data_IF_946856031850
#
_entry.id   IF_946856031850
#
_cell.length_a   1.000
_cell.length_b   1.000
_cell.length_c   1.000
_cell.angle_alpha   90.00
_cell.angle_beta   90.00
_cell.angle_gamma   90.00
#
_symmetry.space_group_name_H-M   'P 1'
#
loop_
_entity.id
_entity.type
_entity.pdbx_description
1 polymer ?
#
# COMPACT_ATOMS: atom_id res chain seq x y z
N UNK A 1 -6.32 6.25 -15.76
CA UNK A 1 -6.36 5.00 -14.82
C UNK A 1 -5.29 5.45 -13.37
N UNK A 2 -6.05 5.32 -12.22
CA UNK A 2 -5.39 5.72 -11.12
C UNK A 2 -5.81 4.50 -10.21
N UNK A 3 -5.64 4.23 -8.80
CA UNK A 3 -5.73 3.78 -8.14
C UNK A 3 -6.42 4.32 -6.42
N UNK A 4 -7.39 4.26 -6.13
CA UNK A 4 -8.06 5.17 -5.06
C UNK A 4 -7.69 3.56 -3.93
N UNK A 5 -6.97 4.23 -2.89
CA UNK A 5 -6.91 4.31 -1.62
C UNK A 5 -7.86 3.82 -0.54
N UNK A 6 -8.00 2.44 -0.38
CA UNK A 6 -9.03 1.81 0.48
C UNK A 6 -9.23 2.81 1.62
N UNK A 7 -8.62 3.39 2.50
CA UNK A 7 -8.20 3.54 4.03
C UNK A 7 -8.84 5.23 3.59
N UNK A 8 -8.39 6.23 2.70
CA UNK A 8 -8.58 7.42 2.76
C UNK A 8 -8.76 7.75 1.59
N UNK A 9 -9.32 7.11 0.62
CA UNK A 9 -9.82 7.35 -0.72
C UNK A 9 -9.46 8.40 -2.15
N UNK A 10 -8.20 8.91 -1.68
CA UNK A 10 -7.64 9.60 -2.43
C UNK A 10 -7.02 8.62 -3.66
N UNK A 11 -6.41 9.28 -4.72
CA UNK A 11 -6.56 8.45 -5.97
C UNK A 11 -4.82 8.98 -6.28
N UNK A 12 -4.19 7.70 -6.75
CA UNK A 12 -2.77 7.62 -6.78
C UNK A 12 -2.63 6.96 -7.93
N UNK A 13 -1.51 7.60 -9.48
CA UNK A 13 -1.29 7.39 -10.84
C UNK A 13 -0.94 5.84 -10.60
N UNK A 14 -0.60 5.29 -10.01
CA UNK A 14 0.45 3.83 -9.65
C UNK A 14 0.24 3.20 -8.17
N UNK A 15 -0.02 1.87 -8.28
CA UNK A 15 0.43 1.02 -6.85
C UNK A 15 1.65 1.14 -5.80
N UNK A 16 2.02 1.35 -6.87
CA UNK A 16 3.36 1.61 -5.88
C UNK A 16 4.00 2.99 -5.67
N UNK A 17 3.12 4.12 -6.11
CA UNK A 17 2.92 5.26 -5.26
C UNK A 17 2.24 5.62 -4.06
N UNK A 18 0.45 4.46 -4.18
CA UNK A 18 -0.53 4.19 -3.21
C UNK A 18 0.59 3.18 -1.98
N UNK A 19 1.29 2.36 -2.55
CA UNK A 19 1.82 1.50 -1.54
C UNK A 19 2.79 2.48 -0.49
N UNK A 20 3.69 3.17 -1.33
CA UNK A 20 4.92 4.47 -0.11
C UNK A 20 3.44 5.42 0.53
N UNK A 21 2.06 5.96 0.08
CA UNK A 21 1.78 6.51 0.36
C UNK A 21 0.96 5.55 1.76
N UNK A 22 0.42 4.39 1.41
CA UNK A 22 0.18 3.32 2.56
C UNK A 22 1.35 3.25 3.65
N UNK A 23 2.42 3.00 3.74
CA UNK A 23 3.32 3.04 4.44
C UNK A 23 3.89 3.80 5.35
N UNK A 24 3.92 5.09 4.21
CA UNK A 24 4.32 6.56 4.64
C UNK A 24 3.56 7.07 5.71
N UNK A 25 2.18 7.30 5.43
CA UNK A 25 1.29 7.60 6.01
C UNK A 25 0.71 7.08 7.84
N UNK A 26 1.04 5.48 7.35
CA UNK A 26 0.94 4.87 8.80
C UNK A 26 -0.10 5.36 9.99
N UNK A 27 -1.20 6.05 9.45
CA UNK A 27 -2.33 6.05 10.77
C UNK A 27 -2.71 4.67 10.60
N UNK A 28 -4.05 4.87 11.79
CA UNK A 28 -5.20 3.69 12.45
C UNK A 28 -5.53 3.07 10.77
N UNK A 29 -6.45 3.56 10.37
CA UNK A 29 -7.17 3.37 9.12
C UNK A 29 -6.27 2.33 8.21
N UNK A 30 -4.71 3.36 7.79
CA UNK A 30 -4.35 2.54 6.84
C UNK A 30 -3.20 1.25 7.26
N UNK A 31 -2.78 1.10 8.28
CA UNK A 31 -2.65 0.02 9.29
C UNK A 31 -4.04 -0.85 9.28
N UNK A 32 -4.90 -0.89 9.90
CA UNK A 32 -5.77 -1.50 10.19
C UNK A 32 -6.52 -2.47 8.71
N UNK A 33 -6.29 -1.47 7.76
CA UNK A 33 -6.60 -2.12 6.28
C UNK A 33 -5.64 -2.92 5.66
N UNK A 34 -4.35 -2.92 5.91
CA UNK A 34 -2.83 -3.48 5.94
C UNK A 34 -3.17 -5.07 6.52
N UNK A 35 -3.20 -5.07 7.97
CA UNK A 35 -3.40 -6.00 8.42
C UNK A 35 -4.88 -6.85 8.38
N UNK A 36 -5.89 -6.07 8.60
CA UNK A 36 -7.15 -6.76 7.21
C UNK A 36 -6.77 -7.60 6.37
N UNK A 37 -5.78 -7.32 5.42
CA UNK A 37 -4.97 -8.07 4.20
C UNK A 37 -3.92 -9.26 4.09
N UNK A 38 -4.18 -9.28 5.68
CA UNK A 38 -3.25 -10.76 6.01
C UNK A 38 -1.88 -10.13 5.85
N UNK A 39 -1.33 -9.14 5.20
CA UNK A 39 -0.28 -8.34 5.96
C UNK A 39 -0.02 -7.68 7.01
N UNK A 40 1.33 -8.12 7.38
CA UNK A 40 1.71 -7.16 8.46
C UNK A 40 2.57 -5.67 8.39
N UNK A 41 1.51 -4.99 9.06
CA UNK A 41 2.35 -3.40 8.75
C UNK A 41 3.87 -3.35 9.37
N UNK A 42 4.10 -4.02 10.29
CA UNK A 42 5.30 -3.69 10.52
C UNK A 42 6.28 -4.18 10.06
N UNK A 43 5.45 -5.95 9.41
CA UNK A 43 6.87 -6.38 8.58
C UNK A 43 6.80 -6.13 7.35
N UNK A 44 5.99 -5.31 6.94
CA UNK A 44 6.38 -4.41 5.67
C UNK A 44 7.50 -3.32 5.88
N UNK A 45 7.12 -2.79 7.01
CA UNK A 45 8.56 -1.49 7.21
C UNK A 45 9.62 -2.32 7.57
N UNK A 46 9.56 -2.91 8.02
CA UNK A 46 11.24 -4.31 8.06
C UNK A 46 11.74 -4.46 7.10
N UNK A 47 11.13 -5.43 5.97
CA UNK A 47 11.21 -5.59 4.95
C UNK A 47 11.43 -4.53 4.06
N UNK A 48 10.73 -3.29 4.01
CA UNK A 48 11.52 -2.06 3.58
C UNK A 48 12.80 -1.32 4.00
N UNK A 49 12.97 -1.51 5.33
CA UNK A 49 13.81 -0.72 5.90
C UNK A 49 15.27 -2.30 5.48
N UNK A 50 15.14 -3.76 5.32
CA UNK A 50 16.20 -4.65 5.93
C UNK A 50 16.22 -5.24 4.11
N UNK A 51 15.50 -5.15 3.52
CA UNK A 51 15.74 -5.51 1.89
C UNK A 51 15.41 -4.76 1.24
N UNK A 52 16.79 -4.93 0.10
CA UNK A 52 17.15 -4.19 -1.35
C UNK A 52 16.11 -4.55 -2.11
N UNK A 53 16.34 -2.69 -2.70
CA UNK A 53 14.54 -2.92 -3.98
C UNK A 53 13.78 -2.69 -3.27
N UNK A 54 13.25 -2.26 -2.56
CA UNK A 54 12.40 -1.73 -2.29
C UNK A 54 11.23 -2.60 -2.04
N UNK A 55 11.45 -3.81 -0.99
CA UNK A 55 10.46 -5.12 -1.49
C UNK A 55 9.06 -5.19 -0.54
N UNK A 56 9.65 -4.23 0.25
CA UNK A 56 8.05 -3.88 1.33
C UNK A 56 7.16 -2.88 0.65
N UNK A 57 7.58 -1.94 -0.33
CA UNK A 57 6.82 -1.21 -0.96
C UNK A 57 6.15 -2.13 -2.38
N UNK A 58 7.01 -2.64 -3.11
CA UNK A 58 6.72 -3.96 -4.11
C UNK A 58 5.17 -4.80 -3.47
N UNK A 59 6.07 -5.71 -2.37
CA UNK A 59 4.81 -6.65 -1.51
C UNK A 59 3.38 -5.85 -1.49
N UNK A 60 3.21 -5.06 -1.24
CA UNK A 60 2.32 -3.72 -0.76
C UNK A 60 1.72 -3.32 -2.46
N UNK A 61 2.14 -2.96 -3.24
CA UNK A 61 2.18 -2.69 -4.47
C UNK A 61 1.46 -3.90 -5.18
N UNK A 62 1.62 -5.02 -5.14
CA UNK A 62 1.05 -6.54 -5.61
C UNK A 62 -0.06 -6.77 -5.39
N UNK A 63 -0.54 -6.18 -3.56
CA UNK A 63 -1.79 -6.80 -2.88
C UNK A 63 -2.75 -5.52 -4.04
N UNK A 64 -1.71 -4.27 -3.97
CA UNK A 64 -2.92 -2.92 -3.97
C UNK A 64 -3.16 -3.45 -5.49
N UNK A 65 -2.29 -3.73 -6.66
CA UNK A 65 -2.93 -3.82 -7.79
C UNK A 65 -4.39 -5.03 -8.07
N UNK A 66 -4.45 -6.04 -6.84
CA UNK A 66 -5.84 -6.43 -7.09
C UNK A 66 -6.85 -5.90 -6.15
N UNK A 67 -6.81 -5.48 -4.95
CA UNK A 67 -7.49 -5.56 -3.82
C UNK A 67 -7.98 -3.58 -4.29
N UNK A 68 -7.37 -2.81 -4.78
CA UNK A 68 -7.59 -0.89 -5.08
C UNK A 68 -8.73 -1.36 -6.34
N UNK A 69 -8.99 -0.32 -6.09
CA UNK A 69 -10.41 0.08 -6.77
C UNK A 69 -10.11 0.97 -8.22
N UNK A 70 -9.42 0.39 -8.96
CA UNK A 70 -9.30 0.83 -10.26
C UNK A 70 -9.84 2.57 -10.76
N UNK A 71 -9.62 3.57 -10.68
CA UNK A 71 -10.57 4.86 -11.13
C UNK A 71 -10.24 5.15 -12.75
N UNK A 72 -10.77 4.48 -13.65
CA UNK A 72 -11.11 4.99 -15.59
C UNK A 72 -11.53 6.62 -14.76
N UNK A 73 -10.96 7.33 -15.64
CA UNK A 73 -11.22 9.01 -15.54
C UNK A 73 -12.59 8.89 -16.70
#
# INVERSE_FOLDING_TARGET
MGYRCPACKKIWPSTMELARHMLGTGDKDHKEWINSKGLSFADLLLMQTMEPGNKGYKTLAELLEREAEKVEE
#
